data_IF_361562941261
#
_entry.id   IF_361562941261
#
_cell.length_a   1.000
_cell.length_b   1.000
_cell.length_c   1.000
_cell.angle_alpha   90.00
_cell.angle_beta   90.00
_cell.angle_gamma   90.00
#
_symmetry.space_group_name_H-M   'P 1'
#
loop_
_entity.id
_entity.type
_entity.pdbx_description
1 polymer ?
#
# COMPACT_ATOMS: atom_id res chain seq x y z
N UNK A 1 -0.24 -2.63 1.74
CA UNK A 1 -0.51 -1.59 2.37
C UNK A 1 -1.52 -2.45 3.85
N UNK A 2 -1.80 -3.32 3.58
CA UNK A 2 -2.93 -3.81 4.79
C UNK A 2 -1.73 -3.53 6.41
N UNK A 3 -0.66 -4.28 6.50
CA UNK A 3 -0.06 -3.80 7.54
C UNK A 3 0.31 -2.58 8.11
N UNK A 4 0.40 -1.68 7.20
CA UNK A 4 0.97 -0.35 7.69
C UNK A 4 -0.78 0.80 7.54
N UNK A 5 -1.84 0.23 7.15
CA UNK A 5 -3.24 -0.09 7.67
C UNK A 5 -3.35 -0.12 9.12
N UNK A 6 -3.23 -1.47 9.47
CA UNK A 6 -3.39 -1.84 10.66
C UNK A 6 -2.69 -1.06 12.06
N UNK A 7 -1.39 -0.94 11.47
CA UNK A 7 -0.31 -0.44 12.62
C UNK A 7 -0.81 1.27 12.39
N UNK A 8 -1.80 1.74 11.44
CA UNK A 8 -2.12 3.16 11.57
C UNK A 8 -3.38 3.32 12.59
N UNK A 9 -3.99 2.04 12.00
CA UNK A 9 -5.14 2.37 13.52
C UNK A 9 -5.09 2.17 14.70
N UNK A 10 -4.04 1.14 14.64
CA UNK A 10 -3.65 1.11 16.31
C UNK A 10 -3.15 2.28 16.40
N UNK A 11 -2.43 3.40 15.79
CA UNK A 11 -2.02 4.36 16.74
C UNK A 11 -3.19 5.50 16.87
N UNK A 12 -4.35 5.35 16.12
CA UNK A 12 -5.22 6.20 16.23
C UNK A 12 -5.16 7.58 15.09
N UNK A 13 -5.87 8.68 15.73
CA UNK A 13 -5.67 9.68 15.25
C UNK A 13 -4.43 10.71 15.35
N UNK A 14 -3.98 9.92 16.10
CA UNK A 14 -2.09 10.62 16.26
C UNK A 14 -1.58 10.11 15.73
N UNK A 15 -1.81 8.63 15.17
CA UNK A 15 -0.93 7.95 14.16
C UNK A 15 -0.65 8.82 12.71
N UNK A 16 -1.80 9.70 12.41
CA UNK A 16 -1.40 10.28 11.34
C UNK A 16 -0.66 11.80 11.55
N UNK A 17 -0.23 11.93 12.35
CA UNK A 17 0.79 13.07 12.50
C UNK A 17 1.91 12.84 11.73
N UNK A 18 2.89 13.31 11.63
CA UNK A 18 3.92 13.75 11.62
C UNK A 18 5.31 12.76 12.86
N UNK A 19 4.32 12.93 13.75
CA UNK A 19 5.56 12.50 14.96
C UNK A 19 5.46 10.78 15.38
N UNK A 20 5.06 10.07 14.54
CA UNK A 20 5.22 8.68 14.63
C UNK A 20 5.08 8.57 12.81
N UNK A 21 6.40 7.74 12.53
CA UNK A 21 7.01 7.01 11.62
C UNK A 21 5.86 6.21 10.89
N UNK A 22 4.62 5.88 11.46
CA UNK A 22 3.63 5.79 11.17
C UNK A 22 2.75 6.18 9.85
N UNK A 23 3.13 7.43 10.02
CA UNK A 23 2.28 8.23 9.03
C UNK A 23 3.01 8.15 7.34
N UNK A 24 4.27 8.51 7.68
CA UNK A 24 5.12 8.06 6.60
C UNK A 24 4.95 6.91 5.76
N UNK A 25 5.27 5.49 6.29
CA UNK A 25 5.29 4.43 5.78
C UNK A 25 3.80 4.20 5.45
N UNK A 26 2.82 4.46 5.90
CA UNK A 26 1.31 4.15 5.24
C UNK A 26 1.55 4.87 4.03
N UNK A 27 2.00 6.28 3.79
CA UNK A 27 2.09 7.16 2.40
C UNK A 27 3.34 6.00 1.53
N UNK A 28 4.15 5.80 2.13
CA UNK A 28 5.36 5.63 1.31
C UNK A 28 4.90 3.91 0.85
N UNK A 29 3.77 3.08 1.63
CA UNK A 29 3.29 1.80 1.46
C UNK A 29 2.40 1.74 -0.06
N UNK A 30 1.54 3.31 -0.08
CA UNK A 30 0.20 3.43 -0.65
C UNK A 30 1.00 3.81 -2.45
N UNK A 31 2.46 4.07 -2.47
CA UNK A 31 2.74 4.21 -3.97
C UNK A 31 3.30 2.94 -4.57
N UNK A 32 3.94 2.13 -3.59
CA UNK A 32 3.88 0.21 -4.25
C UNK A 32 2.74 -0.05 -4.85
N UNK A 33 1.51 0.37 -4.81
CA UNK A 33 0.32 0.01 -5.54
C UNK A 33 0.59 0.39 -6.93
N UNK A 34 1.31 1.26 -7.12
CA UNK A 34 1.28 2.21 -8.20
C UNK A 34 2.54 1.99 -9.46
N UNK A 35 3.65 2.12 -8.73
CA UNK A 35 5.07 2.03 -8.99
C UNK A 35 5.50 0.84 -9.26
N UNK A 36 5.88 0.82 -10.76
CA UNK A 36 6.78 -0.46 -11.31
C UNK A 36 5.15 -1.57 -12.10
N UNK A 37 3.92 -0.70 -12.03
CA UNK A 37 3.21 -0.97 -12.98
C UNK A 37 1.96 -1.21 -11.82
N UNK A 38 0.69 -0.72 -12.30
CA UNK A 38 -0.49 -1.03 -11.03
C UNK A 38 -0.74 -2.40 -10.87
N UNK A 39 -1.71 -2.18 -9.85
CA UNK A 39 -1.66 -3.57 -9.41
C UNK A 39 -3.36 -4.56 -10.57
N UNK A 40 -4.06 -3.88 -11.16
CA UNK A 40 -4.75 -3.85 -11.98
C UNK A 40 -3.63 -4.64 -13.64
N UNK A 41 -2.90 -3.73 -13.83
CA UNK A 41 -1.78 -4.22 -14.91
C UNK A 41 -0.85 -5.17 -14.37
N UNK A 42 -0.79 -5.76 -12.99
CA UNK A 42 -0.02 -6.86 -12.67
C UNK A 42 -1.14 -8.04 -12.95
N UNK A 43 -2.07 -7.84 -12.66
CA UNK A 43 -2.94 -9.09 -12.70
C UNK A 43 -3.52 -9.35 -14.07
N UNK A 44 -3.47 -8.23 -15.31
CA UNK A 44 -3.72 -8.63 -16.27
C UNK A 44 -2.60 -9.19 -16.85
N UNK A 45 -1.17 -9.07 -17.22
CA UNK A 45 -0.44 -9.72 -17.03
C UNK A 45 0.12 -11.27 -16.97
N UNK A 46 -0.50 -11.01 -15.31
CA UNK A 46 -0.60 -12.48 -14.95
C UNK A 46 -1.82 -13.57 -15.58
N UNK A 47 -3.10 -12.55 -15.98
CA UNK A 47 -3.82 -13.42 -16.77
C UNK A 47 -4.03 -14.01 -18.12
N UNK A 48 -2.69 -13.01 -19.25
CA UNK A 48 -2.19 -13.61 -20.18
C UNK A 48 -1.64 -14.43 -20.32
N UNK A 49 -0.90 -14.62 -18.73
CA UNK A 49 0.47 -15.57 -18.92
C UNK A 49 -0.11 -17.11 -18.71
N UNK A 50 -1.16 -16.74 -17.71
CA UNK A 50 -1.99 -17.89 -17.39
C UNK A 50 -3.51 -18.99 -18.55
N UNK A 51 -3.02 -17.95 -19.36
CA UNK A 51 -3.82 -18.11 -20.64
C UNK A 51 -5.85 -17.82 -20.60
N UNK A 52 -5.93 -16.59 -19.74
CA UNK A 52 -7.39 -15.94 -19.57
C UNK A 52 -7.41 -15.08 -20.21
#
# INVERSE_FOLDING_TARGET
VRVAEEALQIHGGYGYTEEYLISRLYRDSKVLTIGEGTNEIQRMVIAKLIGC
#
